data_IF_569546331657
#
_entry.id   IF_569546331657
#
_cell.length_a   1.000
_cell.length_b   1.000
_cell.length_c   1.000
_cell.angle_alpha   90.00
_cell.angle_beta   90.00
_cell.angle_gamma   90.00
#
_symmetry.space_group_name_H-M   'P 1'
#
loop_
_entity.id
_entity.type
_entity.pdbx_description
1 polymer ?
#
# COMPACT_ATOMS: atom_id res chain seq x y z
N UNK A 1 8.45 -38.36 -37.46
CA UNK A 1 9.10 -37.51 -37.76
C UNK A 1 8.34 -35.71 -37.46
N UNK A 2 7.39 -35.41 -38.19
CA UNK A 2 6.45 -34.39 -38.07
C UNK A 2 6.35 -34.68 -36.83
N UNK A 3 5.65 -35.29 -35.94
CA UNK A 3 5.12 -35.48 -34.36
C UNK A 3 6.68 -35.06 -33.15
N UNK A 4 7.44 -34.93 -33.57
CA UNK A 4 8.92 -33.92 -32.66
C UNK A 4 8.72 -32.60 -32.96
N UNK A 5 8.42 -32.22 -33.86
CA UNK A 5 8.56 -30.82 -33.95
C UNK A 5 7.26 -30.30 -33.45
N UNK A 6 6.01 -30.81 -33.48
CA UNK A 6 4.96 -30.45 -32.59
C UNK A 6 5.10 -30.10 -31.24
N UNK A 7 5.88 -31.28 -30.68
CA UNK A 7 5.81 -31.57 -29.30
C UNK A 7 6.74 -30.18 -28.54
N UNK A 8 8.07 -30.04 -29.84
CA UNK A 8 8.73 -28.65 -29.23
C UNK A 8 7.93 -27.74 -29.17
N UNK A 9 7.62 -27.15 -29.87
CA UNK A 9 6.19 -26.15 -29.94
C UNK A 9 5.31 -26.17 -28.60
N UNK A 10 4.57 -27.12 -28.09
CA UNK A 10 4.21 -27.19 -26.47
C UNK A 10 4.87 -26.72 -25.78
N UNK A 11 6.17 -27.56 -25.62
CA UNK A 11 6.89 -26.93 -24.63
C UNK A 11 7.60 -25.45 -23.92
N UNK A 12 7.46 -24.56 -25.64
CA UNK A 12 8.16 -23.54 -25.17
C UNK A 12 6.87 -22.49 -24.81
N UNK A 13 4.97 -22.76 -25.16
CA UNK A 13 3.98 -21.89 -24.84
C UNK A 13 4.18 -22.21 -23.26
N UNK A 14 4.21 -23.43 -22.92
CA UNK A 14 4.10 -23.82 -21.14
C UNK A 14 4.79 -22.89 -20.44
N UNK A 15 6.09 -22.46 -20.83
CA UNK A 15 6.87 -21.73 -20.04
C UNK A 15 6.43 -19.97 -19.73
N UNK A 16 6.17 -19.61 -21.26
CA UNK A 16 5.66 -18.56 -21.13
C UNK A 16 4.48 -17.83 -19.56
N UNK A 17 3.96 -19.09 -19.62
CA UNK A 17 2.92 -18.97 -18.70
C UNK A 17 2.85 -18.65 -17.10
N UNK A 18 4.34 -19.14 -16.72
CA UNK A 18 4.73 -19.55 -15.44
C UNK A 18 5.23 -17.54 -15.11
N UNK A 19 5.56 -17.40 -16.33
CA UNK A 19 6.21 -15.69 -15.88
C UNK A 19 5.04 -14.75 -15.75
N UNK A 20 3.78 -14.56 -15.68
CA UNK A 20 2.65 -13.85 -15.02
C UNK A 20 2.07 -14.54 -13.80
N UNK A 21 2.93 -15.34 -13.16
CA UNK A 21 2.54 -15.07 -11.31
C UNK A 21 2.95 -14.38 -10.84
N UNK A 22 2.78 -12.68 -10.96
CA UNK A 22 3.45 -11.79 -9.74
C UNK A 22 3.41 -12.49 -8.80
N UNK A 23 3.27 -12.60 -7.42
CA UNK A 23 2.57 -12.34 -6.15
C UNK A 23 2.19 -11.18 -5.99
N UNK A 24 0.77 -11.26 -4.94
CA UNK A 24 0.29 -9.95 -4.82
C UNK A 24 0.49 -10.02 -2.99
N UNK A 25 0.23 -8.86 -2.48
CA UNK A 25 -0.09 -7.86 -1.51
C UNK A 25 -1.08 -7.45 -0.77
N UNK A 26 -0.81 -7.21 0.65
CA UNK A 26 -2.04 -6.53 1.10
C UNK A 26 -1.65 -5.77 1.83
N UNK A 27 -2.40 -4.59 1.77
CA UNK A 27 -2.37 -3.07 2.32
C UNK A 27 -3.36 -2.52 3.14
N UNK A 28 -3.12 -2.20 4.90
CA UNK A 28 -4.25 -2.19 5.36
C UNK A 28 -3.88 -1.42 6.57
N UNK A 29 -4.86 -0.88 7.14
CA UNK A 29 -3.72 0.29 8.55
C UNK A 29 -5.59 0.97 8.93
N UNK A 30 -5.66 2.22 9.70
CA UNK A 30 -6.38 3.13 10.24
C UNK A 30 -6.20 4.40 10.31
N UNK A 31 -6.86 5.10 9.80
CA UNK A 31 -6.70 6.52 10.27
C UNK A 31 -7.57 7.17 11.04
N UNK A 32 -6.79 8.16 12.34
CA UNK A 32 -7.75 8.81 13.13
C UNK A 32 -7.23 10.53 12.90
N UNK A 33 -8.40 10.87 13.53
CA UNK A 33 -7.91 12.60 13.42
C UNK A 33 -7.27 13.26 14.61
N UNK A 34 -6.80 14.40 15.13
CA UNK A 34 -6.39 14.88 15.73
C UNK A 34 -6.96 14.56 17.07
N UNK A 35 -8.21 14.05 17.36
CA UNK A 35 -8.69 13.65 18.71
C UNK A 35 -8.77 11.99 18.72
N UNK A 36 -7.84 11.63 17.78
CA UNK A 36 -8.36 10.23 17.96
C UNK A 36 -9.18 9.32 17.72
N UNK A 37 -9.76 9.81 16.82
CA UNK A 37 -11.45 9.57 16.79
C UNK A 37 -10.92 8.26 15.10
N UNK A 38 -11.59 7.36 14.93
CA UNK A 38 -11.59 7.11 13.21
C UNK A 38 -12.25 7.75 12.34
N UNK A 39 -11.38 8.01 11.04
CA UNK A 39 -11.93 8.92 10.15
C UNK A 39 -12.44 8.56 9.20
N UNK A 40 -14.02 9.02 8.78
CA UNK A 40 -14.60 7.97 7.97
C UNK A 40 -14.80 8.46 6.29
N UNK A 41 -14.36 7.98 5.23
CA UNK A 41 -14.37 8.86 3.79
C UNK A 41 -12.94 9.14 3.28
N UNK A 42 -12.00 9.19 4.31
CA UNK A 42 -11.00 9.98 4.24
C UNK A 42 -10.18 8.57 2.63
N UNK A 43 -9.24 9.68 2.06
CA UNK A 43 -8.36 9.08 0.81
C UNK A 43 -7.66 8.68 1.33
N UNK A 44 -6.96 7.43 0.44
CA UNK A 44 -5.61 7.00 1.02
C UNK A 44 -5.28 6.38 -0.64
N UNK A 45 -4.67 7.64 -0.72
CA UNK A 45 -3.63 6.91 -1.91
C UNK A 45 -2.42 6.21 -2.12
N UNK A 46 -2.47 4.97 -3.38
CA UNK A 46 -1.54 4.24 -3.44
C UNK A 46 -0.63 4.75 -4.72
N UNK A 47 0.86 4.89 -4.79
CA UNK A 47 1.10 5.11 -6.13
C UNK A 47 2.25 4.49 -6.45
N UNK A 48 2.85 4.04 -7.51
CA UNK A 48 3.61 3.72 -7.65
C UNK A 48 4.19 4.07 -8.93
N UNK A 49 5.21 3.62 -9.86
CA UNK A 49 5.46 4.21 -11.21
C UNK A 49 4.49 4.39 -12.52
N UNK A 50 3.87 2.71 -12.35
CA UNK A 50 2.52 2.48 -13.18
C UNK A 50 1.50 2.12 -12.35
N UNK A 51 1.41 2.76 -11.23
CA UNK A 51 0.38 2.01 -10.78
C UNK A 51 -0.21 3.39 -9.70
N UNK A 52 -1.61 3.13 -9.61
CA UNK A 52 -2.70 4.35 -9.01
C UNK A 52 -3.56 3.89 -8.58
N UNK A 53 -4.12 3.77 -6.81
CA UNK A 53 -5.38 3.27 -6.69
C UNK A 53 -5.37 3.99 -5.24
N UNK A 54 -6.75 4.36 -5.04
CA UNK A 54 -7.30 5.33 -4.44
C UNK A 54 -8.86 4.56 -3.36
N UNK A 55 -8.33 4.66 -2.40
CA UNK A 55 -9.60 3.99 -1.12
C UNK A 55 -9.95 4.79 -0.23
N UNK A 56 -10.82 4.72 -0.06
CA UNK A 56 -11.85 5.08 1.28
C UNK A 56 -11.60 4.37 2.45
N UNK A 57 -11.68 5.24 3.69
CA UNK A 57 -11.84 4.38 5.17
C UNK A 57 -13.24 4.23 5.28
N UNK A 58 -13.67 3.19 6.22
CA UNK A 58 -14.70 3.22 6.40
C UNK A 58 -15.22 3.54 7.61
N UNK A 59 -16.70 3.31 8.23
CA UNK A 59 -16.95 3.96 9.55
C UNK A 59 -15.37 3.77 10.98
N UNK A 60 -15.32 2.96 10.99
CA UNK A 60 -13.57 2.84 11.70
C UNK A 60 -12.82 3.38 11.23
N UNK A 61 -12.71 3.97 10.29
CA UNK A 61 -11.32 4.42 9.78
C UNK A 61 -10.28 3.61 9.33
N UNK A 62 -11.30 2.27 8.94
CA UNK A 62 -10.23 0.79 8.28
C UNK A 62 -9.93 1.15 7.22
N UNK A 63 -9.06 1.16 6.06
CA UNK A 63 -9.30 0.75 4.92
C UNK A 63 -7.91 -0.52 4.89
N UNK A 64 -8.68 -1.16 3.43
CA UNK A 64 -7.74 -2.06 3.10
C UNK A 64 -7.75 -2.32 0.95
N UNK A 65 -6.58 -3.01 1.24
CA UNK A 65 -6.29 -3.15 -0.56
C UNK A 65 -5.84 -4.57 -0.63
N UNK A 66 -6.52 -5.47 -1.40
CA UNK A 66 -6.03 -6.75 -1.77
C UNK A 66 -5.24 -7.06 -3.23
N UNK A 67 -4.59 -8.03 -3.74
CA UNK A 67 -4.07 -7.58 -4.83
C UNK A 67 -3.24 -6.85 -5.22
N UNK A 68 -2.30 -6.25 -4.65
CA UNK A 68 -1.52 -5.60 -4.80
C UNK A 68 -0.28 -5.72 -4.83
N UNK A 69 0.30 -5.66 -6.37
CA UNK A 69 1.14 -6.00 -6.86
C UNK A 69 2.41 -5.48 -5.89
N UNK A 70 3.44 -6.94 -5.20
CA UNK A 70 4.31 -6.59 -4.59
C UNK A 70 5.30 -5.63 -5.18
N UNK A 71 5.97 -4.62 -3.87
CA UNK A 71 6.72 -3.53 -4.48
C UNK A 71 6.69 -2.04 -3.25
N UNK A 72 6.99 -1.00 -3.94
CA UNK A 72 7.41 -0.28 -2.65
C UNK A 72 6.40 1.29 -3.44
N UNK A 73 5.51 1.69 -2.61
CA UNK A 73 4.42 2.32 -3.09
C UNK A 73 4.69 3.56 -2.36
N UNK A 74 4.01 4.66 -2.92
CA UNK A 74 3.95 5.86 -2.13
C UNK A 74 2.56 6.00 -1.68
N UNK A 75 2.15 6.24 -0.12
CA UNK A 75 0.67 6.14 0.50
C UNK A 75 0.74 7.62 0.91
N UNK A 76 -0.25 7.90 0.30
CA UNK A 76 -0.63 9.41 0.77
C UNK A 76 -1.98 9.76 1.51
N UNK A 77 -2.70 10.18 2.24
CA UNK A 77 -4.02 10.26 3.13
C UNK A 77 -4.38 11.85 2.84
N UNK A 78 -5.39 11.38 2.09
CA UNK A 78 -5.88 13.29 2.02
C UNK A 78 -7.23 12.98 2.80
N UNK A 79 -7.80 14.02 2.88
CA UNK A 79 -8.84 14.30 3.81
C UNK A 79 -9.89 16.11 3.30
N UNK A 80 -10.89 15.72 2.79
CA UNK A 80 -11.81 16.83 2.65
C UNK A 80 -10.74 17.93 1.40
N UNK A 81 -9.80 16.94 0.42
CA UNK A 81 -8.68 17.38 -0.80
C UNK A 81 -7.47 17.99 -0.24
N UNK A 82 -7.34 17.90 1.02
CA UNK A 82 -5.99 18.14 1.75
C UNK A 82 -5.38 17.34 1.98
N UNK A 83 -3.90 17.18 1.39
CA UNK A 83 -2.95 16.64 2.03
C UNK A 83 -2.65 16.23 3.20
N UNK A 84 -2.62 15.26 3.95
CA UNK A 84 -2.11 15.23 5.56
C UNK A 84 -1.31 14.13 5.80
N UNK A 85 -0.15 13.57 4.71
CA UNK A 85 0.83 12.82 5.25
C UNK A 85 0.81 11.80 3.88
N UNK A 86 1.88 12.06 3.84
CA UNK A 86 2.36 10.82 2.69
C UNK A 86 4.09 9.70 3.75
N UNK A 87 3.84 8.41 3.53
CA UNK A 87 4.84 7.37 3.60
C UNK A 87 5.37 7.25 2.23
N UNK A 88 6.59 7.42 1.96
CA UNK A 88 7.33 7.47 0.81
C UNK A 88 7.47 6.16 0.14
N UNK A 89 8.19 5.11 0.77
CA UNK A 89 8.53 4.03 0.61
C UNK A 89 7.89 2.72 1.61
N UNK A 90 6.71 2.82 1.32
CA UNK A 90 5.71 1.30 2.21
C UNK A 90 6.08 0.39 1.18
N UNK A 91 6.56 -0.45 1.74
CA UNK A 91 7.10 -1.79 1.07
C UNK A 91 5.77 -2.75 1.64
N UNK A 92 5.48 -3.50 0.76
CA UNK A 92 4.75 -4.58 0.15
C UNK A 92 5.09 -6.20 0.36
N UNK A 93 4.68 -7.17 1.11
CA UNK A 93 5.37 -8.31 0.69
C UNK A 93 4.31 -9.44 0.82
N UNK A 94 4.33 -10.91 0.22
CA UNK A 94 3.85 -11.74 -0.15
C UNK A 94 3.19 -12.33 1.08
N UNK A 95 4.05 -12.34 2.39
CA UNK A 95 3.16 -13.38 3.21
C UNK A 95 2.63 -12.69 4.77
N UNK A 96 2.33 -11.31 4.51
CA UNK A 96 1.90 -10.88 5.29
C UNK A 96 1.11 -9.53 5.06
N UNK A 97 0.07 -9.11 5.53
CA UNK A 97 -0.40 -7.92 5.51
C UNK A 97 0.87 -6.85 5.63
N UNK A 98 0.47 -5.57 5.21
CA UNK A 98 1.64 -4.38 5.11
C UNK A 98 0.35 -3.53 5.73
N UNK A 99 1.10 -2.92 7.65
CA UNK A 99 0.21 -2.06 8.22
C UNK A 99 0.77 -0.47 8.20
N UNK A 100 0.04 0.02 7.95
CA UNK A 100 0.27 1.84 7.45
C UNK A 100 -1.32 2.57 8.41
N UNK A 101 -0.78 2.70 9.62
CA UNK A 101 -1.48 4.07 10.53
C UNK A 101 -1.29 4.98 10.52
N UNK A 102 -2.45 5.90 9.95
CA UNK A 102 -2.49 7.55 10.41
C UNK A 102 -2.71 8.02 11.37
N UNK A 103 -1.87 8.50 12.14
CA UNK A 103 -2.91 8.77 13.57
C UNK A 103 -2.66 10.18 14.07
N UNK A 104 -3.53 11.62 13.54
CA UNK A 104 -3.27 13.26 12.97
C UNK A 104 -3.17 13.47 14.73
N UNK A 105 -3.34 13.04 15.91
CA UNK A 105 -3.44 13.52 17.08
C UNK A 105 -2.31 13.96 17.57
N UNK A 106 -1.22 14.15 16.68
CA UNK A 106 -0.01 14.93 17.02
C UNK A 106 0.99 13.64 17.79
N UNK A 107 0.55 12.03 17.66
CA UNK A 107 1.66 11.09 18.04
C UNK A 107 2.14 10.69 17.30
N UNK A 108 2.68 9.64 17.19
CA UNK A 108 3.17 9.21 16.55
C UNK A 108 2.99 8.30 15.18
N UNK A 109 3.35 7.90 13.94
CA UNK A 109 2.35 7.41 13.10
C UNK A 109 2.93 5.95 13.41
N UNK A 110 2.47 4.82 13.28
CA UNK A 110 2.66 3.23 13.28
C UNK A 110 2.46 2.51 12.26
N UNK A 111 3.62 2.12 12.11
CA UNK A 111 3.85 1.00 10.81
C UNK A 111 4.82 0.08 11.68
N UNK A 112 4.62 -1.21 10.64
CA UNK A 112 5.11 -2.02 11.23
C UNK A 112 6.91 -1.82 11.13
N UNK A 113 7.44 -1.00 9.73
CA UNK A 113 8.51 -0.89 9.60
C UNK A 113 9.20 0.47 8.84
N UNK A 114 9.94 0.90 9.72
CA UNK A 114 10.73 2.09 8.84
C UNK A 114 10.26 3.22 7.90
N UNK A 115 9.18 3.43 7.09
CA UNK A 115 9.83 4.25 5.89
C UNK A 115 9.35 5.29 7.00
N UNK A 116 9.82 7.00 6.10
CA UNK A 116 9.84 8.17 6.82
C UNK A 116 8.11 8.71 6.22
N UNK A 117 7.41 9.53 6.91
CA UNK A 117 6.50 9.80 6.55
C UNK A 117 6.55 11.20 6.38
N UNK A 118 6.01 12.11 5.24
CA UNK A 118 6.17 13.34 5.05
C UNK A 118 4.78 13.92 4.33
N UNK A 119 4.64 15.22 4.40
CA UNK A 119 3.61 15.79 4.23
C UNK A 119 3.62 17.51 4.32
N UNK A 120 2.37 17.75 3.99
CA UNK A 120 2.31 19.09 4.35
C UNK A 120 2.31 19.58 5.53
N UNK A 121 1.35 18.49 6.18
CA UNK A 121 1.13 18.78 8.04
C UNK A 121 2.18 18.10 8.49
N UNK A 122 2.84 18.02 7.30
CA UNK A 122 4.17 16.81 8.38
C UNK A 122 4.48 17.53 9.93
N UNK A 123 4.19 18.47 10.19
CA UNK A 123 4.50 18.99 11.76
C UNK A 123 3.26 18.91 12.51
N UNK A 124 2.25 18.12 11.89
CA UNK A 124 1.15 17.65 12.82
C UNK A 124 1.27 15.97 12.80
N UNK A 125 2.08 15.41 11.96
CA UNK A 125 2.30 13.92 12.19
C UNK A 125 3.30 13.51 13.07
N UNK A 126 3.66 12.93 13.62
CA UNK A 126 4.73 13.07 14.29
C UNK A 126 5.14 11.58 14.07
N UNK A 127 6.90 11.06 13.66
CA UNK A 127 7.37 10.12 13.05
C UNK A 127 8.05 9.45 14.69
N UNK A 128 7.61 8.43 15.37
CA UNK A 128 8.62 7.86 16.38
C UNK A 128 9.77 6.94 15.91
N UNK A 129 10.59 7.87 15.64
CA UNK A 129 12.23 7.33 15.44
C UNK A 129 12.49 6.06 15.92
N UNK A 130 12.56 4.94 15.64
CA UNK A 130 13.35 3.97 16.21
C UNK A 130 12.43 3.30 17.43
N UNK A 131 11.13 3.78 17.88
CA UNK A 131 10.59 3.30 19.24
C UNK A 131 9.96 2.55 18.90
#
# INVERSE_FOLDING_TARGET
>A
MLPKSLILSLVGVILVTFSAFAGTSVLEGVVKDATGRPIKGADVRIEAKNFSRILKTDGSGHYVTHGLPVGTYKVTLVINGQVKGSILDAKTQLDKPTQLNFDLSGKSVERARGPTVYGKDFMDIRVSPGK
#
